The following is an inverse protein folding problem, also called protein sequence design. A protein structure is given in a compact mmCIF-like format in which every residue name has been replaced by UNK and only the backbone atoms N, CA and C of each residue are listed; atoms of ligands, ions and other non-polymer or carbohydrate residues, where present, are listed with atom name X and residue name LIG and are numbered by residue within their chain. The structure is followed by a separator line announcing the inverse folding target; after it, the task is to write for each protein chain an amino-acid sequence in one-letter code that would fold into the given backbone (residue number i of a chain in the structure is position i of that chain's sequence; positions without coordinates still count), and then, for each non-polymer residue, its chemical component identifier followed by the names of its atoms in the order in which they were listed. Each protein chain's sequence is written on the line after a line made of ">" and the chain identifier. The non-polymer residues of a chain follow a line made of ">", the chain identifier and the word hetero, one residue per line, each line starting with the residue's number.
data_IF_603259307386
#
_entry.id   IF_603259307386
#
_cell.length_a   1.000
_cell.length_b   1.000
_cell.length_c   1.000
_cell.angle_alpha   90.00
_cell.angle_beta   90.00
_cell.angle_gamma   90.00
#
_symmetry.space_group_name_H-M   'P 1'
#
loop_
_entity.id
_entity.type
_entity.pdbx_description
1 polymer ?
#
# COMPACT_ATOMS: atom_id res chain seq x y z
N UNK A 1 -10.31 12.79 3.32
CA UNK A 1 -8.30 11.97 3.16
C UNK A 1 -8.57 10.99 3.61
N UNK A 2 -8.39 9.95 2.73
CA UNK A 2 -7.90 9.07 2.81
C UNK A 2 -7.97 7.71 1.83
N UNK A 3 -7.72 7.55 0.48
CA UNK A 3 -7.53 6.47 -0.43
C UNK A 3 -6.38 5.67 -0.47
N UNK A 4 -6.12 4.92 0.32
CA UNK A 4 -4.90 3.80 -0.33
C UNK A 4 -3.47 4.39 0.27
N UNK A 5 -2.96 5.41 -0.05
CA UNK A 5 -1.47 6.07 0.17
C UNK A 5 -1.74 6.70 1.18
N UNK A 6 -2.71 6.46 1.77
CA UNK A 6 -3.06 7.52 3.34
C UNK A 6 -3.32 7.08 4.86
N UNK A 7 -3.38 5.29 4.51
CA UNK A 7 -3.24 4.50 6.07
C UNK A 7 -1.58 4.71 6.41
N UNK A 8 -1.25 5.03 5.88
CA UNK A 8 -0.03 5.19 6.70
C UNK A 8 0.77 6.49 6.93
N UNK A 9 0.47 7.54 5.91
CA UNK A 9 0.40 9.24 6.62
C UNK A 9 -0.09 9.01 7.63
N UNK A 10 -1.79 8.71 8.46
CA UNK A 10 -1.79 9.14 9.26
C UNK A 10 -1.34 7.94 10.78
N UNK A 11 -0.65 7.11 10.43
CA UNK A 11 0.23 7.07 11.52
C UNK A 11 1.87 7.56 11.77
N UNK A 12 2.04 8.03 10.75
CA UNK A 12 3.21 9.12 10.47
C UNK A 12 3.06 10.26 10.96
N UNK A 13 1.77 11.08 10.71
CA UNK A 13 1.09 12.54 10.71
C UNK A 13 1.05 13.21 12.27
N UNK A 14 1.38 11.82 13.44
CA UNK A 14 1.60 12.43 14.83
C UNK A 14 3.20 13.47 15.03
N UNK A 15 3.62 13.13 14.24
CA UNK A 15 5.24 13.53 14.36
C UNK A 15 5.84 15.00 13.70
N UNK A 16 5.01 15.52 12.70
CA UNK A 16 5.66 16.82 12.07
C UNK A 16 4.75 17.76 12.42
N UNK A 17 4.28 18.50 13.12
CA UNK A 17 3.69 20.37 12.94
C UNK A 17 4.61 21.03 13.61
N UNK A 18 5.47 22.06 12.81
CA UNK A 18 6.18 22.97 13.25
C UNK A 18 6.88 23.79 12.09
N UNK A 19 6.22 25.01 11.43
CA UNK A 19 7.71 26.27 10.74
C UNK A 19 7.48 26.05 9.35
N UNK A 20 6.87 26.62 8.30
CA UNK A 20 7.92 27.52 7.15
C UNK A 20 7.21 29.13 6.97
N UNK A 21 7.99 29.74 7.78
CA UNK A 21 7.62 31.45 6.95
C UNK A 21 8.76 32.02 6.13
N UNK A 22 8.32 32.36 4.98
CA UNK A 22 8.65 33.05 3.91
C UNK A 22 10.18 33.30 3.36
N UNK A 23 10.48 33.71 2.31
CA UNK A 23 10.91 34.48 1.13
C UNK A 23 12.32 32.93 0.35
N UNK A 24 12.35 33.16 -0.76
CA UNK A 24 12.21 34.26 -1.73
C UNK A 24 13.27 33.94 -2.71
N UNK A 25 12.86 33.82 -4.42
CA UNK A 25 13.53 34.16 -5.72
C UNK A 25 14.47 33.52 -6.03
N UNK A 26 14.69 33.13 -7.11
CA UNK A 26 15.54 33.66 -8.52
C UNK A 26 16.39 32.14 -9.05
N UNK A 27 15.61 31.85 -10.46
CA UNK A 27 16.14 31.93 -11.73
C UNK A 27 17.57 31.31 -12.21
N UNK A 28 17.14 30.77 -13.11
CA UNK A 28 18.48 30.30 -13.98
C UNK A 28 18.47 28.85 -15.19
N UNK A 29 17.39 28.28 -15.67
CA UNK A 29 18.22 28.16 -16.85
C UNK A 29 18.99 27.46 -17.76
N UNK A 30 18.54 26.72 -18.47
CA UNK A 30 19.22 25.79 -19.91
C UNK A 30 19.92 24.80 -20.12
N UNK A 31 19.61 23.97 -20.87
CA UNK A 31 19.62 23.38 -21.98
C UNK A 31 21.02 22.32 -21.89
N UNK A 32 21.00 21.08 -22.60
CA UNK A 32 20.10 20.51 -23.76
C UNK A 32 21.21 18.96 -24.34
N UNK A 33 20.12 18.39 -25.06
CA UNK A 33 20.59 17.76 -26.49
C UNK A 33 21.72 16.59 -25.65
N UNK A 34 20.85 15.06 -26.22
CA UNK A 34 21.09 14.89 -27.61
C UNK A 34 21.37 13.03 -27.40
N UNK A 35 21.19 12.40 -28.38
CA UNK A 35 21.37 10.65 -28.75
C UNK A 35 21.36 9.47 -28.03
N UNK A 36 20.93 8.20 -29.17
CA UNK A 36 20.30 8.03 -30.14
C UNK A 36 20.34 6.50 -29.64
N UNK A 37 18.95 6.14 -29.93
CA UNK A 37 18.49 4.58 -31.14
C UNK A 37 20.05 3.79 -31.37
N UNK A 38 19.51 2.40 -30.71
CA UNK A 38 19.50 1.12 -32.04
C UNK A 38 18.80 -0.36 -31.16
N UNK A 39 17.81 -0.35 -32.20
CA UNK A 39 16.97 -2.27 -31.20
C UNK A 39 17.89 -3.37 -31.86
N UNK A 40 18.05 -4.57 -31.08
CA UNK A 40 17.77 -5.92 -32.07
C UNK A 40 16.92 -7.02 -31.24
N UNK A 41 15.85 -7.32 -31.43
CA UNK A 41 14.97 -8.36 -30.77
C UNK A 41 14.54 -9.71 -32.04
N UNK A 42 15.67 -10.80 -32.39
CA UNK A 42 15.18 -11.74 -33.36
C UNK A 42 13.91 -12.99 -32.39
N UNK A 43 12.99 -13.42 -33.32
CA UNK A 43 12.09 -14.32 -31.90
C UNK A 43 12.00 -15.72 -32.02
N UNK A 44 11.35 -16.31 -31.83
CA UNK A 44 11.00 -17.87 -32.33
C UNK A 44 9.64 -18.10 -31.19
N UNK A 45 8.56 -18.62 -31.80
CA UNK A 45 7.55 -19.49 -31.52
C UNK A 45 7.70 -20.62 -30.97
N UNK A 46 6.87 -21.39 -30.61
CA UNK A 46 6.53 -22.60 -30.44
C UNK A 46 5.12 -23.07 -29.95
N UNK A 47 4.45 -23.55 -30.23
CA UNK A 47 2.79 -23.90 -29.83
C UNK A 47 3.15 -25.02 -28.80
N UNK A 48 1.90 -26.06 -28.00
CA UNK A 48 2.08 -27.08 -27.82
C UNK A 48 0.78 -26.99 -26.67
N UNK A 49 -0.95 -27.51 -27.19
CA UNK A 49 -2.10 -27.23 -26.81
C UNK A 49 -1.73 -28.78 -25.68
N UNK A 50 -2.58 -29.32 -24.85
CA UNK A 50 -3.77 -30.27 -24.01
C UNK A 50 -4.81 -29.39 -23.61
N UNK A 51 -6.07 -30.27 -23.64
CA UNK A 51 -7.18 -30.07 -23.25
C UNK A 51 -6.77 -30.92 -21.69
N UNK A 52 -7.90 -30.53 -20.78
CA UNK A 52 -8.19 -31.35 -19.80
C UNK A 52 -9.26 -30.86 -19.11
N UNK A 53 -10.16 -31.89 -18.53
CA UNK A 53 -11.28 -31.86 -18.08
C UNK A 53 -11.51 -31.31 -16.82
N UNK A 54 -12.07 -30.41 -16.14
CA UNK A 54 -12.41 -29.75 -14.88
C UNK A 54 -13.71 -29.92 -13.98
N UNK A 55 -13.43 -30.67 -13.24
CA UNK A 55 -14.56 -31.51 -12.50
C UNK A 55 -14.54 -30.00 -11.33
N UNK A 56 -15.82 -29.90 -11.44
CA UNK A 56 -17.17 -28.75 -10.16
C UNK A 56 -16.10 -29.30 -9.19
N UNK A 57 -15.67 -28.39 -7.77
CA UNK A 57 -15.20 -28.22 -6.69
C UNK A 57 -15.50 -27.58 -5.91
N UNK A 58 -16.31 -27.22 -5.29
CA UNK A 58 -16.60 -25.69 -4.22
C UNK A 58 -15.76 -26.29 -3.16
N UNK A 59 -14.81 -25.40 -2.80
CA UNK A 59 -13.70 -25.23 -1.64
C UNK A 59 -13.17 -24.57 -1.56
N UNK A 60 -13.16 -23.11 -0.45
CA UNK A 60 -11.86 -22.42 -0.26
C UNK A 60 -10.54 -22.86 -0.61
N UNK A 61 -9.36 -22.63 -1.57
CA UNK A 61 -8.00 -21.88 -1.35
C UNK A 61 -7.61 -21.09 -2.67
N UNK A 62 -6.71 -20.16 -2.93
CA UNK A 62 -6.10 -19.47 -3.40
C UNK A 62 -6.09 -18.67 -3.39
N UNK A 63 -5.37 -17.72 -2.40
CA UNK A 63 -4.17 -16.84 -2.15
C UNK A 63 -2.88 -17.36 -2.28
N UNK A 64 -2.75 -18.18 -2.76
CA UNK A 64 -1.50 -19.18 -2.19
C UNK A 64 0.19 -17.98 -2.17
N UNK A 65 -0.24 -17.11 -3.50
CA UNK A 65 0.95 -16.13 -3.55
C UNK A 65 0.26 -14.66 -3.84
N UNK A 66 1.28 -13.87 -3.79
CA UNK A 66 0.80 -12.30 -4.44
C UNK A 66 1.71 -11.71 -4.94
N UNK A 67 1.79 -10.66 -5.89
CA UNK A 67 2.98 -10.26 -6.45
C UNK A 67 4.11 -9.36 -5.33
N UNK A 68 5.56 -8.96 -5.66
CA UNK A 68 6.35 -8.71 -5.31
C UNK A 68 6.09 -6.97 -6.01
N UNK A 69 5.53 -6.17 -5.20
CA UNK A 69 5.48 -4.45 -5.15
C UNK A 69 6.70 -3.83 -6.39
N UNK A 70 8.14 -4.30 -5.42
CA UNK A 70 9.15 -3.82 -6.10
C UNK A 70 9.53 -4.34 -6.98
N UNK A 71 8.51 -5.07 -8.18
CA UNK A 71 9.44 -5.74 -9.52
C UNK A 71 8.12 -5.45 -10.78
N UNK A 72 7.54 -4.42 -10.55
CA UNK A 72 6.55 -4.00 -11.13
C UNK A 72 6.96 -2.92 -12.39
N UNK A 73 8.10 -2.57 -12.17
CA UNK A 73 8.66 -1.33 -12.85
C UNK A 73 10.25 -1.13 -12.44
N UNK A 74 10.55 -0.67 -13.41
CA UNK A 74 12.40 -0.83 -12.84
C UNK A 74 12.69 0.47 -12.53
N UNK A 75 13.66 0.27 -11.23
CA UNK A 75 14.58 1.35 -11.05
C UNK A 75 14.82 2.10 -11.69
N UNK A 76 15.23 1.80 -13.17
CA UNK A 76 15.29 2.86 -13.66
C UNK A 76 14.54 4.04 -14.67
N UNK A 77 12.85 3.44 -14.42
CA UNK A 77 12.08 4.13 -15.18
C UNK A 77 11.67 5.08 -13.69
N UNK A 78 11.83 4.83 -12.30
CA UNK A 78 11.44 5.64 -11.21
C UNK A 78 12.72 6.56 -11.26
N UNK A 79 14.07 6.23 -11.04
CA UNK A 79 15.08 7.28 -11.45
C UNK A 79 14.26 8.43 -12.60
N UNK A 80 13.80 7.84 -13.82
CA UNK A 80 13.75 8.95 -14.78
C UNK A 80 13.03 9.75 -14.33
N UNK A 81 11.43 9.33 -13.85
CA UNK A 81 11.04 10.03 -13.37
C UNK A 81 11.17 11.28 -11.92
N UNK A 82 11.75 10.38 -11.15
CA UNK A 82 12.47 11.67 -10.06
C UNK A 82 13.48 12.33 -10.46
N UNK A 83 13.85 12.17 -11.27
CA UNK A 83 15.23 12.99 -12.11
C UNK A 83 15.99 13.05 -11.54
N UNK A 84 16.81 12.23 -10.52
CA UNK A 84 17.80 11.65 -9.47
C UNK A 84 17.40 10.02 -9.45
N UNK A 85 19.14 9.80 -8.94
CA UNK A 85 19.35 8.45 -8.51
C UNK A 85 18.31 8.10 -7.28
N UNK A 86 18.10 7.43 -6.94
CA UNK A 86 17.04 6.23 -6.08
C UNK A 86 17.28 5.41 -5.30
N UNK A 87 16.96 5.17 -4.45
CA UNK A 87 16.90 3.92 -3.07
C UNK A 87 15.55 2.96 -3.98
N UNK A 88 15.62 1.49 -3.64
CA UNK A 88 14.26 0.90 -3.53
C UNK A 88 14.44 0.15 -2.98
N UNK A 89 13.49 -0.02 -2.18
CA UNK A 89 13.20 -0.94 -0.34
C UNK A 89 11.77 -1.47 -0.51
N UNK A 90 11.87 -2.49 -0.01
CA UNK A 90 10.30 -2.77 0.76
C UNK A 90 10.39 -1.87 2.59
N UNK A 91 8.93 -1.53 2.04
CA UNK A 91 8.23 -1.08 3.61
C UNK A 91 8.34 -1.78 4.66
N UNK A 92 8.79 -1.75 5.61
CA UNK A 92 8.80 -3.13 6.91
C UNK A 92 7.97 -2.45 7.46
N UNK A 93 6.97 -1.52 7.47
CA UNK A 93 5.60 -1.08 8.25
C UNK A 93 4.62 -1.34 7.51
N UNK A 94 4.46 -1.38 6.20
CA UNK A 94 3.70 -1.44 4.79
C UNK A 94 3.60 -2.37 3.81
N UNK A 95 2.90 -3.31 3.44
CA UNK A 95 3.10 -4.54 2.15
C UNK A 95 3.43 -3.11 0.95
N UNK A 96 4.15 -2.33 0.72
CA UNK A 96 4.30 -1.47 -0.49
C UNK A 96 6.37 -1.86 -0.84
N UNK A 97 6.29 -0.84 -1.86
CA UNK A 97 7.51 -0.77 -1.85
C UNK A 97 7.85 1.02 -2.47
N UNK A 98 9.03 1.45 -1.74
CA UNK A 98 9.34 2.47 -2.32
C UNK A 98 10.95 3.33 -2.77
N UNK A 99 10.50 3.98 -3.46
CA UNK A 99 11.79 4.33 -4.63
C UNK A 99 12.00 5.33 -4.36
N UNK A 100 12.66 6.12 -3.39
CA UNK A 100 12.95 7.34 -3.49
C UNK A 100 14.15 7.65 -3.28
N UNK A 101 14.04 8.92 -3.97
CA UNK A 101 16.04 9.69 -4.07
C UNK A 101 16.83 9.68 -3.19
N UNK A 102 17.68 9.34 -3.49
CA UNK A 102 19.04 9.12 -2.58
C UNK A 102 18.99 10.22 -1.60
N UNK A 103 19.48 10.38 -0.26
CA UNK A 103 19.58 11.45 0.52
C UNK A 103 21.38 11.68 -0.15
N UNK A 104 21.13 13.16 -0.25
CA UNK A 104 22.98 13.97 -0.99
C UNK A 104 23.41 13.73 0.92
N UNK A 105 24.19 12.49 0.84
CA UNK A 105 25.30 12.36 1.79
C UNK A 105 26.91 13.27 1.56
N UNK A 106 26.27 14.78 1.64
CA UNK A 106 27.31 15.86 1.81
C UNK A 106 27.44 16.74 3.57
N UNK A 107 28.54 16.17 3.56
CA UNK A 107 28.70 16.99 5.07
C UNK A 107 28.64 18.34 5.64
N UNK A 108 27.45 18.73 4.91
CA UNK A 108 26.71 20.10 5.37
C UNK A 108 25.76 20.08 4.67
N UNK A 109 24.87 19.20 4.29
CA UNK A 109 23.35 19.13 4.11
C UNK A 109 22.75 19.63 5.56
N UNK A 110 22.75 20.97 5.79
CA UNK A 110 21.48 21.43 7.06
C UNK A 110 19.92 20.19 7.18
N UNK A 111 20.13 19.72 8.45
CA UNK A 111 19.14 18.55 8.70
C UNK A 111 17.43 19.15 7.83
N UNK A 112 17.22 20.95 7.61
CA UNK A 112 16.15 20.99 7.07
C UNK A 112 16.02 20.83 5.69
N UNK A 113 17.28 20.51 5.02
CA UNK A 113 17.23 20.42 3.82
C UNK A 113 17.42 18.53 3.27
N UNK A 114 16.71 17.63 3.94
CA UNK A 114 16.93 16.41 3.73
C UNK A 114 15.05 15.46 4.55
N UNK A 115 14.02 16.86 3.57
CA UNK A 115 12.71 16.39 3.51
C UNK A 115 12.17 16.98 2.00
N UNK A 116 12.81 16.94 1.25
CA UNK A 116 12.35 17.11 -0.25
C UNK A 116 11.48 15.27 -0.25
N UNK A 117 10.59 14.57 0.10
CA UNK A 117 10.16 13.85 -0.28
C UNK A 117 9.89 13.18 -1.66
N UNK A 118 10.65 13.00 -2.04
CA UNK A 118 10.45 12.66 -3.89
C UNK A 118 10.69 11.10 -4.15
N UNK A 119 9.46 10.71 -3.88
CA UNK A 119 9.03 9.33 -3.80
C UNK A 119 7.94 8.75 -4.22
N UNK A 120 8.40 7.51 -5.00
CA UNK A 120 6.94 6.33 -5.46
C UNK A 120 7.24 5.35 -5.08
N UNK A 121 5.84 5.34 -4.00
CA UNK A 121 5.16 4.06 -3.46
C UNK A 121 4.37 3.19 -4.13
N UNK A 122 3.89 1.99 -4.37
CA UNK A 122 3.80 1.25 -4.94
C UNK A 122 3.13 0.03 -4.30
N UNK A 123 2.18 -0.38 -4.45
CA UNK A 123 1.19 -1.88 -3.59
C UNK A 123 0.97 -2.45 -5.46
N UNK A 124 1.06 -3.59 -4.57
CA UNK A 124 0.19 -4.76 -5.70
C UNK A 124 -0.55 -5.78 -4.33
N UNK A 125 -1.49 -6.25 -5.11
CA UNK A 125 -2.27 -7.63 -4.72
C UNK A 125 -3.59 -7.88 -5.23
N UNK A 126 -4.04 -9.18 -4.89
CA UNK A 126 -5.34 -9.99 -5.31
C UNK A 126 -6.22 -9.91 -4.17
N UNK A 127 -7.71 -10.02 -5.00
CA UNK A 127 -8.55 -10.26 -4.34
C UNK A 127 -9.81 -11.55 -5.19
N UNK A 128 -10.21 -12.17 -4.69
CA UNK A 128 -11.25 -13.30 -4.87
C UNK A 128 -12.63 -12.24 -6.04
N UNK A 129 -12.72 -10.96 -5.71
CA UNK A 129 -13.63 -9.63 -5.86
C UNK A 129 -12.89 -8.59 -6.19
N UNK A 130 -11.40 -8.66 -7.37
CA UNK A 130 -11.22 -7.70 -6.94
C UNK A 130 -11.85 -6.58 -7.88
N UNK A 131 -12.88 -6.63 -8.67
CA UNK A 131 -13.64 -5.62 -9.20
C UNK A 131 -14.89 -4.71 -8.04
N UNK A 132 -14.77 -5.92 -7.06
CA UNK A 132 -16.04 -5.06 -6.37
C UNK A 132 -14.97 -4.37 -5.73
N UNK A 133 -13.73 -4.94 -4.75
CA UNK A 133 -12.87 -4.02 -4.08
C UNK A 133 -12.57 -2.80 -5.04
N UNK A 134 -11.81 -2.94 -6.11
CA UNK A 134 -11.81 -1.30 -7.08
C UNK A 134 -13.14 -0.48 -7.46
N UNK A 135 -14.02 -0.99 -7.52
CA UNK A 135 -15.72 -0.05 -7.29
C UNK A 135 -15.50 0.34 -6.24
N UNK A 136 -15.25 -0.17 -4.88
CA UNK A 136 -15.31 0.17 -3.43
C UNK A 136 -14.37 1.29 -2.94
N UNK A 137 -13.25 1.35 -3.89
CA UNK A 137 -12.13 2.04 -3.70
C UNK A 137 -11.97 3.36 -4.24
N UNK A 138 -12.40 3.07 -5.60
CA UNK A 138 -13.02 3.93 -6.67
C UNK A 138 -14.12 5.43 -5.88
N UNK A 139 -15.06 4.30 -5.17
CA UNK A 139 -15.99 5.16 -4.42
C UNK A 139 -15.43 5.89 -2.96
N UNK A 140 -14.74 5.23 -2.54
CA UNK A 140 -14.17 5.97 -1.16
C UNK A 140 -13.59 7.35 -1.78
N UNK A 141 -12.35 6.67 -2.94
CA UNK A 141 -11.47 8.19 -2.95
C UNK A 141 -12.31 8.98 -3.97
N UNK A 142 -13.72 9.24 -4.53
CA UNK A 142 -14.11 10.41 -4.63
C UNK A 142 -14.78 11.15 -3.85
N UNK A 143 -14.84 9.94 -2.38
CA UNK A 143 -15.73 11.06 -1.30
C UNK A 143 -14.58 12.09 -0.59
N UNK A 144 -13.34 12.22 -1.33
CA UNK A 144 -12.42 12.21 -0.37
C UNK A 144 -11.63 13.58 -1.45
N UNK A 145 -11.63 13.15 -2.78
CA UNK A 145 -10.52 13.79 -3.68
C UNK A 145 -11.15 13.75 -5.42
N UNK A 146 -10.83 15.03 -5.81
CA UNK A 146 -11.04 14.53 -7.66
C UNK A 146 -10.64 13.11 -8.10
N UNK A 147 -11.38 12.58 -9.05
CA UNK A 147 -11.24 11.11 -9.19
C UNK A 147 -11.05 10.84 -10.80
N UNK A 148 -10.34 10.71 -11.40
CA UNK A 148 -10.50 11.01 -12.90
C UNK A 148 -10.40 9.48 -13.60
N UNK A 149 -11.44 8.90 -14.48
CA UNK A 149 -11.18 7.55 -14.87
C UNK A 149 -10.17 7.49 -16.05
N UNK A 150 -9.41 6.57 -16.09
CA UNK A 150 -8.21 6.68 -16.80
C UNK A 150 -8.60 5.04 -17.75
N UNK A 151 -8.59 5.48 -18.86
CA UNK A 151 -8.98 4.24 -20.32
C UNK A 151 -7.51 3.46 -20.61
N UNK A 152 -7.35 2.53 -21.04
CA UNK A 152 -6.44 1.74 -21.44
C UNK A 152 -5.29 1.28 -20.74
N UNK A 153 -5.86 1.39 -19.85
CA UNK A 153 -4.54 0.84 -19.13
C UNK A 153 -5.54 -0.51 -17.85
N UNK A 154 -5.10 -1.57 -17.71
CA UNK A 154 -5.59 -2.91 -17.37
C UNK A 154 -7.41 -2.90 -17.89
N UNK A 155 -7.90 -3.48 -16.66
CA UNK A 155 -9.40 -3.74 -16.76
C UNK A 155 -10.33 -2.37 -16.93
N UNK A 156 -9.58 -1.72 -15.60
CA UNK A 156 -10.18 -0.15 -15.32
C UNK A 156 -9.23 0.41 -14.49
N UNK A 157 -9.19 1.81 -14.52
CA UNK A 157 -7.92 2.73 -13.96
C UNK A 157 -8.74 3.81 -13.29
N UNK A 158 -8.35 4.44 -12.61
CA UNK A 158 -8.55 5.62 -12.02
C UNK A 158 -7.31 6.48 -11.29
N UNK A 159 -7.13 7.71 -11.24
CA UNK A 159 -6.50 8.21 -10.49
C UNK A 159 -6.72 9.15 -9.37
N UNK A 160 -6.17 9.84 -8.53
CA UNK A 160 -6.58 10.30 -7.38
C UNK A 160 -5.49 11.59 -7.48
N UNK A 161 -5.76 12.73 -6.88
CA UNK A 161 -5.35 13.86 -6.93
C UNK A 161 -5.07 13.67 -5.01
N UNK A 162 -3.63 14.12 -4.45
CA UNK A 162 -3.33 14.13 -3.60
C UNK A 162 -2.60 15.30 -2.48
N UNK A 163 -3.02 15.74 -1.38
CA UNK A 163 -2.45 16.96 -1.08
C UNK A 163 -0.76 17.11 -1.48
N UNK A 164 0.06 15.97 -1.37
CA UNK A 164 1.81 16.09 -2.16
C UNK A 164 1.61 15.26 -2.90
N UNK A 165 0.76 15.05 -4.02
CA UNK A 165 1.02 14.06 -5.15
C UNK A 165 -0.27 13.77 -5.71
N UNK A 166 0.31 12.53 -6.62
CA UNK A 166 -1.06 12.01 -7.54
C UNK A 166 -0.51 10.74 -7.24
N UNK A 167 -2.04 9.56 -7.19
CA UNK A 167 -2.18 7.97 -7.26
C UNK A 167 -2.96 7.86 -8.09
N UNK A 168 -2.55 6.62 -8.85
CA UNK A 168 -3.39 5.85 -10.32
C UNK A 168 -3.61 4.60 -9.32
N UNK A 169 -4.80 3.55 -9.38
CA UNK A 169 -5.13 2.83 -8.98
C UNK A 169 -5.58 2.02 -10.03
N UNK A 170 -5.27 0.86 -10.64
CA UNK A 170 -5.36 0.11 -11.79
C UNK A 170 -5.95 -1.66 -11.42
N UNK A 171 -7.15 -2.25 -11.42
CA UNK A 171 -7.97 -3.37 -11.64
C UNK A 171 -7.48 -4.46 -13.02
N UNK A 172 -6.83 -5.25 -12.80
CA UNK A 172 -6.67 -6.50 -13.78
C UNK A 172 -7.00 -7.75 -14.06
N UNK A 173 -7.56 -8.21 -14.31
CA UNK A 173 -8.35 -9.27 -13.71
C UNK A 173 -8.61 -9.84 -12.06
N UNK A 174 -8.07 -10.50 -11.13
CA UNK A 174 -8.18 -10.70 -9.64
C UNK A 174 -6.30 -9.78 -9.24
N UNK A 175 -6.27 -8.54 -9.77
CA UNK A 175 -5.35 -8.05 -9.32
C UNK A 175 -5.78 -6.50 -9.28
N UNK A 176 -5.16 -6.02 -8.02
CA UNK A 176 -5.45 -4.47 -8.32
C UNK A 176 -3.43 -3.95 -7.53
N UNK A 177 -3.61 -3.23 -8.39
CA UNK A 177 -2.22 -2.28 -8.13
C UNK A 177 -2.48 -1.17 -7.83
N UNK A 178 -1.74 -0.07 -7.08
CA UNK A 178 -1.92 1.42 -7.15
C UNK A 178 -0.34 1.65 -7.22
N UNK A 179 0.22 2.76 -7.62
CA UNK A 179 1.25 3.67 -7.73
C UNK A 179 0.70 5.34 -7.46
N UNK A 180 2.01 5.33 -6.15
CA UNK A 180 1.42 6.84 -6.03
C UNK A 180 3.19 7.95 -5.97
N UNK A 181 2.96 9.04 -6.97
CA UNK A 181 4.20 9.88 -6.79
C UNK A 181 3.79 10.39 -5.58
N UNK A 182 4.77 10.73 -4.74
CA UNK A 182 5.06 12.07 -3.51
C UNK A 182 6.18 13.00 -4.11
N UNK A 183 5.68 13.85 -4.70
CA UNK A 183 6.87 15.05 -4.94
C UNK A 183 5.42 16.76 -5.20
N UNK A 184 5.92 17.09 -4.47
CA UNK A 184 5.21 18.46 -4.06
C UNK A 184 5.53 19.14 -4.68
N UNK A 185 6.72 19.39 -5.88
CA UNK A 185 7.42 20.40 -6.75
C UNK A 185 7.04 20.01 -8.26
N UNK A 186 6.82 19.19 -8.25
CA UNK A 186 6.22 18.49 -9.33
C UNK A 186 4.89 18.64 -10.17
N UNK A 187 5.19 19.52 -10.86
CA UNK A 187 3.71 19.54 -12.16
C UNK A 187 2.48 18.48 -11.76
N UNK A 188 1.21 18.69 -11.74
CA UNK A 188 -0.05 18.00 -11.92
C UNK A 188 0.32 17.15 -13.31
N UNK A 189 0.08 17.95 -14.20
CA UNK A 189 0.06 17.51 -15.72
C UNK A 189 1.64 16.14 -16.07
N UNK A 190 2.72 16.44 -15.33
CA UNK A 190 4.09 15.83 -15.37
C UNK A 190 3.45 14.70 -14.71
N UNK A 191 3.19 14.56 -13.10
CA UNK A 191 2.56 13.22 -12.33
C UNK A 191 1.47 12.81 -13.29
N UNK A 192 0.22 13.38 -14.08
CA UNK A 192 -0.74 12.43 -14.91
C UNK A 192 0.38 11.87 -15.62
N UNK A 193 1.38 11.91 -16.60
CA UNK A 193 1.65 11.71 -17.65
C UNK A 193 2.97 10.24 -17.14
N UNK A 194 3.62 10.90 -16.10
CA UNK A 194 4.88 9.53 -15.10
C UNK A 194 3.85 8.59 -14.79
N UNK A 195 2.61 8.67 -13.91
CA UNK A 195 1.88 7.52 -13.78
C UNK A 195 1.34 6.91 -14.18
N UNK A 196 1.03 7.57 -15.46
CA UNK A 196 0.71 6.59 -16.79
C UNK A 196 1.48 5.76 -17.35
N UNK A 197 2.65 6.16 -17.55
CA UNK A 197 3.66 5.54 -18.10
C UNK A 197 3.83 4.28 -17.20
N UNK A 198 3.98 4.30 -15.80
CA UNK A 198 4.39 3.51 -14.94
C UNK A 198 3.29 2.58 -14.40
N UNK A 199 2.42 3.30 -14.86
CA UNK A 199 0.74 1.86 -15.03
C UNK A 199 0.65 1.30 -15.96
N UNK A 200 1.50 1.10 -17.47
CA UNK A 200 1.36 0.80 -18.53
C UNK A 200 3.00 -0.10 -18.13
N UNK A 201 3.94 -0.02 -17.49
CA UNK A 201 4.78 -1.02 -17.53
C UNK A 201 4.66 -1.91 -16.69
N UNK A 202 3.49 -1.20 -15.07
CA UNK A 202 2.92 -2.28 -14.29
C UNK A 202 2.32 -3.19 -14.82
N UNK A 203 1.34 -3.02 -15.53
CA UNK A 203 0.21 -3.40 -16.39
C UNK A 203 1.09 -5.05 -16.99
N UNK A 204 2.08 -4.24 -17.76
CA UNK A 204 2.74 -5.11 -18.58
C UNK A 204 3.73 -6.76 -18.23
N UNK A 205 3.72 -5.80 -16.67
CA UNK A 205 4.69 -6.91 -15.49
C UNK A 205 3.78 -7.69 -15.45
N UNK A 206 2.37 -7.75 -14.70
CA UNK A 206 1.04 -8.09 -14.16
C UNK A 206 0.98 -9.28 -14.86
N UNK A 207 0.45 -8.69 -16.67
CA UNK A 207 0.18 -9.65 -17.61
C UNK A 207 1.08 -10.99 -17.86
N UNK A 208 2.95 -10.65 -17.93
CA UNK A 208 3.61 -11.10 -18.19
C UNK A 208 3.71 -12.44 -17.23
N UNK A 209 3.62 -12.57 -15.76
CA UNK A 209 3.25 -13.23 -14.63
C UNK A 209 4.37 -13.12 -14.07
N UNK A 210 4.66 -12.15 -13.14
CA UNK A 210 5.64 -11.66 -12.13
C UNK A 210 5.77 -13.20 -11.26
N UNK A 211 6.90 -12.83 -10.23
CA UNK A 211 7.81 -13.21 -9.33
C UNK A 211 6.16 -13.15 -8.14
N UNK A 212 5.71 -14.50 -7.66
CA UNK A 212 5.28 -13.84 -6.26
C UNK A 212 5.83 -14.18 -5.29
N UNK A 213 4.89 -14.28 -3.96
CA UNK A 213 5.45 -13.98 -3.02
C UNK A 213 4.67 -15.12 -2.29
N UNK A 214 5.33 -15.61 -1.77
CA UNK A 214 4.15 -16.64 -0.43
C UNK A 214 3.53 -15.75 0.21
N UNK A 215 2.28 -16.63 0.85
CA UNK A 215 1.50 -15.70 2.02
C UNK A 215 2.77 -16.12 3.24
N UNK A 216 2.71 -14.93 3.90
CA UNK A 216 3.98 -14.83 5.36
C UNK A 216 2.62 -15.26 6.35
N UNK A 217 3.03 -16.77 7.51
CA UNK A 217 2.29 -16.94 8.48
C UNK A 217 2.45 -15.99 9.95
N UNK A 218 1.42 -15.39 10.26
CA UNK A 218 0.30 -15.50 9.99
C UNK A 218 -0.39 -14.84 8.95
N UNK A 219 -1.57 -15.83 7.96
CA UNK A 219 -2.13 -14.64 7.11
C UNK A 219 -3.10 -13.71 7.79
N UNK A 220 -2.74 -12.48 7.38
CA UNK A 220 -4.04 -11.40 7.94
C UNK A 220 -5.14 -11.18 7.46
N UNK A 221 -5.31 -12.21 6.34
CA UNK A 221 -6.53 -12.70 5.72
C UNK A 221 -7.50 -13.55 6.49
N UNK A 222 -6.59 -14.57 6.86
CA UNK A 222 -6.92 -15.75 7.94
C UNK A 222 -7.15 -15.08 9.32
N UNK A 223 -6.27 -14.44 9.90
CA UNK A 223 -6.68 -13.61 11.43
C UNK A 223 -8.36 -12.83 11.26
N UNK A 224 -8.55 -12.45 10.16
CA UNK A 224 -9.75 -11.86 10.30
C UNK A 224 -10.35 -12.29 8.88
N UNK A 225 -11.62 -12.58 8.72
CA UNK A 225 -12.09 -13.19 7.68
C UNK A 225 -13.18 -12.58 7.68
N UNK A 226 -14.23 -12.55 6.06
CA UNK A 226 -15.13 -11.71 5.87
C UNK A 226 -16.21 -11.45 6.46
N UNK A 227 -16.27 -12.52 6.96
CA UNK A 227 -17.67 -12.23 8.30
C UNK A 227 -18.10 -11.48 9.28
N UNK A 228 -15.99 -11.80 9.88
CA UNK A 228 -15.80 -10.91 10.58
C UNK A 228 -15.96 -9.65 10.64
N UNK A 229 -15.50 -8.89 9.39
CA UNK A 229 -15.39 -8.00 9.04
C UNK A 229 -16.30 -7.38 8.46
N UNK A 230 -17.05 -8.15 8.29
CA UNK A 230 -18.70 -7.56 7.86
C UNK A 230 -19.21 -7.35 9.59
N UNK A 231 -19.08 -8.13 10.53
CA UNK A 231 -20.07 -7.70 11.63
C UNK A 231 -19.58 -6.38 12.26
N UNK A 232 -18.16 -6.17 12.13
CA UNK A 232 -17.82 -4.96 12.49
C UNK A 232 -18.33 -3.71 11.89
N UNK A 233 -17.89 -4.20 10.78
CA UNK A 233 -18.86 -3.06 9.27
C UNK A 233 -20.36 -3.17 9.32
N UNK A 234 -20.87 -3.30 10.34
CA UNK A 234 -22.11 -3.03 11.04
C UNK A 234 -22.95 -4.25 9.91
N UNK A 235 -22.52 -5.66 10.35
CA UNK A 235 -23.28 -6.58 9.49
C UNK A 235 -23.19 -6.17 7.34
N UNK A 236 -22.47 -5.46 7.05
CA UNK A 236 -22.84 -5.07 5.79
C UNK A 236 -21.98 -5.86 4.85
N UNK A 237 -22.00 -6.42 3.77
CA UNK A 237 -21.08 -6.75 2.75
C UNK A 237 -19.93 -5.92 2.35
N UNK A 238 -18.66 -6.96 2.57
CA UNK A 238 -17.26 -6.68 2.44
C UNK A 238 -16.42 -7.01 1.55
N UNK A 239 -15.94 -6.41 0.27
CA UNK A 239 -14.68 -7.03 -0.13
C UNK A 239 -13.27 -6.70 0.60
N UNK A 240 -12.43 -7.55 -0.28
CA UNK A 240 -11.04 -7.96 0.70
C UNK A 240 -10.38 -7.50 -0.59
N UNK A 241 -8.88 -7.22 0.02
CA UNK A 241 -7.65 -7.03 -0.75
C UNK A 241 -6.43 -7.60 0.25
N UNK A 242 -5.55 -8.44 -0.53
CA UNK A 242 -4.20 -8.92 0.20
C UNK A 242 -3.32 -9.03 -0.52
N UNK A 243 -2.18 -8.08 -0.02
CA UNK A 243 -0.81 -7.37 -0.69
C UNK A 243 0.57 -8.15 0.52
N UNK A 244 1.24 -8.08 -0.36
CA UNK A 244 2.75 -8.62 0.60
C UNK A 244 4.15 -7.90 -0.09
N UNK A 245 5.08 -7.59 0.81
CA UNK A 245 6.59 -7.74 0.03
C UNK A 245 7.45 -8.31 0.55
N UNK A 246 8.51 -7.93 -0.40
CA UNK A 246 9.48 -9.01 0.30
C UNK A 246 10.21 -8.52 1.69
N UNK A 247 10.39 -7.74 2.00
CA UNK A 247 9.89 -7.67 3.45
C UNK A 247 9.72 -8.68 4.08
N UNK A 248 8.76 -9.31 4.09
CA UNK A 248 7.29 -10.09 4.41
C UNK A 248 6.41 -9.33 5.04
N UNK A 249 6.66 -7.87 5.36
CA UNK A 249 5.19 -7.56 5.20
C UNK A 249 4.29 -8.14 4.67
N UNK A 250 3.01 -8.44 5.71
CA UNK A 250 1.66 -8.53 4.67
C UNK A 250 0.33 -7.55 5.41
N UNK A 251 -0.70 -7.43 4.04
CA UNK A 251 -2.13 -7.10 4.82
C UNK A 251 -2.98 -7.84 3.77
N UNK A 252 -3.93 -7.30 5.14
CA UNK A 252 -5.89 -7.90 4.39
C UNK A 252 -6.31 -6.60 4.70
N UNK A 253 -7.02 -5.96 3.31
CA UNK A 253 -7.85 -5.23 3.55
C UNK A 253 -9.11 -5.43 2.91
N UNK A 254 -10.23 -5.32 3.96
CA UNK A 254 -11.38 -4.72 4.20
C UNK A 254 -12.41 -3.88 3.83
N UNK A 255 -13.22 -3.23 3.13
CA UNK A 255 -13.74 -2.58 2.54
C UNK A 255 -15.14 -2.49 2.32
N UNK A 256 -16.24 -2.23 2.83
CA UNK A 256 -17.48 -1.65 2.67
C UNK A 256 -18.04 -0.71 1.83
N UNK A 257 -19.56 -0.87 1.40
CA UNK A 257 -20.25 0.13 0.38
C UNK A 257 -20.91 1.56 1.20
N UNK A 258 -20.57 1.61 2.37
CA UNK A 258 -20.86 2.89 3.13
C UNK A 258 -20.49 4.21 3.13
N UNK A 259 -20.26 4.49 1.69
CA UNK A 259 -19.75 6.28 1.91
C UNK A 259 -17.98 6.03 2.15
N UNK A 260 -17.51 7.24 2.43
CA UNK A 260 -16.39 7.16 2.88
C UNK A 260 -15.87 6.37 3.86
N UNK A 261 -14.62 5.63 4.10
CA UNK A 261 -14.32 5.38 5.38
C UNK A 261 -14.01 4.43 5.98
N UNK A 262 -15.58 2.99 5.98
CA UNK A 262 -15.46 1.92 6.47
C UNK A 262 -14.98 0.89 6.14
N UNK A 263 -13.38 1.12 6.80
CA UNK A 263 -12.35 -0.29 6.33
C UNK A 263 -11.55 -0.60 7.21
N UNK A 264 -11.44 -1.74 7.10
CA UNK A 264 -10.34 -2.78 8.17
C UNK A 264 -8.76 -2.85 7.53
N UNK A 265 -7.87 -2.42 7.96
CA UNK A 265 -6.61 -3.07 7.58
C UNK A 265 -5.91 -4.15 8.40
N UNK A 266 -5.97 -5.26 8.39
CA UNK A 266 -5.05 -6.00 9.40
C UNK A 266 -2.75 -6.27 8.43
N UNK A 267 -2.43 -5.89 9.19
CA UNK A 267 -1.00 -5.79 8.76
C UNK A 267 -0.13 -6.72 9.39
N UNK A 268 0.49 -7.57 9.30
CA UNK A 268 1.33 -8.43 10.15
C UNK A 268 2.95 -8.28 9.53
N UNK A 269 3.89 -8.91 10.13
CA UNK A 269 5.04 -9.37 9.98
C UNK A 269 5.72 -10.58 11.05
N UNK A 270 6.16 -11.45 10.49
CA UNK A 270 6.67 -12.23 11.36
C UNK A 270 8.51 -11.93 11.51
N UNK A 271 8.86 -11.96 12.21
CA UNK A 271 10.38 -11.41 11.94
C UNK A 271 11.11 -11.35 13.58
N UNK A 272 11.89 -12.07 14.18
CA UNK A 272 12.43 -12.14 15.14
C UNK A 272 13.56 -10.68 14.93
N UNK A 273 13.22 -9.63 16.20
CA UNK A 273 14.05 -8.39 16.42
C UNK A 273 13.25 -7.60 16.24
N UNK A 274 12.54 -7.53 14.33
CA UNK A 274 11.99 -6.23 14.02
C UNK A 274 10.68 -6.39 14.68
N UNK A 275 9.93 -7.41 14.60
CA UNK A 275 8.91 -7.31 14.98
C UNK A 275 8.60 -6.41 16.70
N UNK A 276 9.53 -6.72 17.30
CA UNK A 276 9.44 -6.33 18.72
C UNK A 276 9.95 -5.05 18.20
N UNK A 277 10.80 -4.26 17.67
CA UNK A 277 11.13 -2.86 17.60
C UNK A 277 10.20 -2.21 16.82
N UNK A 278 9.43 -2.91 15.97
CA UNK A 278 7.88 -2.05 15.25
C UNK A 278 6.69 -1.44 16.31
N UNK A 279 6.85 -3.15 17.16
CA UNK A 279 5.65 -2.81 18.39
C UNK A 279 6.18 -1.60 19.54
N UNK A 280 7.58 -1.46 19.76
CA UNK A 280 7.93 -0.77 20.52
C UNK A 280 8.34 0.75 20.24
N UNK A 281 8.37 0.70 18.76
CA UNK A 281 8.58 2.05 17.95
C UNK A 281 6.51 2.65 17.96
N UNK A 282 5.87 2.15 17.77
CA UNK A 282 4.86 2.36 17.56
C UNK A 282 3.95 2.67 19.30
N UNK A 283 4.58 1.87 19.81
CA UNK A 283 4.00 2.49 21.75
C UNK A 283 4.84 3.69 21.56
N UNK A 284 5.93 4.02 21.07
CA UNK A 284 6.75 5.56 21.42
C UNK A 284 5.84 6.14 20.52
N UNK A 285 5.66 6.36 19.51
CA UNK A 285 4.56 7.29 18.58
C UNK A 285 3.39 7.50 18.75
N UNK A 286 2.87 6.76 19.36
CA UNK A 286 0.97 6.96 19.60
C UNK A 286 1.48 7.94 20.85
N UNK A 287 0.35 8.86 20.57
CA UNK A 287 0.34 10.24 21.79
C UNK A 287 -0.08 9.13 23.38
N UNK A 288 0.99 9.37 24.28
CA UNK A 288 1.09 9.01 25.53
C UNK A 288 -0.50 8.92 25.82
N UNK A 289 -1.52 10.11 26.13
CA UNK A 289 -2.71 10.05 26.45
C UNK A 289 -3.45 9.49 26.11
N UNK A 290 -3.25 8.52 24.91
CA UNK A 290 -4.82 7.82 24.32
C UNK A 290 -4.47 6.20 24.62
N UNK A 291 -3.45 5.63 24.63
CA UNK A 291 -2.70 4.35 25.24
C UNK A 291 -3.62 3.81 26.07
N UNK A 292 -4.69 2.53 25.84
CA UNK A 292 -4.80 1.42 26.65
C UNK A 292 -4.01 0.37 26.33
N UNK A 293 -3.64 -0.20 27.53
CA UNK A 293 -3.18 -1.28 27.56
C UNK A 293 -4.51 -2.80 27.31
N UNK A 294 -3.87 -3.69 26.26
CA UNK A 294 -4.94 -4.78 26.12
C UNK A 294 -4.47 -5.75 26.80
N UNK A 295 -5.35 -6.43 28.09
CA UNK A 295 -5.13 -7.59 28.78
C UNK A 295 -5.67 -8.62 27.87
N UNK A 296 -4.64 -9.71 28.19
CA UNK A 296 -5.15 -11.30 27.17
C UNK A 296 -5.08 -11.23 25.89
N UNK A 297 -5.02 -9.98 25.14
CA UNK A 297 -4.33 -10.07 23.95
C UNK A 297 -2.35 -9.96 23.15
N UNK A 298 -2.03 -10.88 22.86
CA UNK A 298 -0.83 -11.07 22.60
C UNK A 298 0.43 -11.01 23.93
N UNK A 299 1.76 -11.30 23.48
CA UNK A 299 2.36 -10.73 25.28
C UNK A 299 2.20 -9.39 25.34
N UNK A 300 1.95 -8.83 24.33
CA UNK A 300 1.90 -7.26 24.39
C UNK A 300 0.66 -6.94 23.42
N UNK A 301 -0.22 -5.63 23.85
CA UNK A 301 -1.23 -5.44 22.67
C UNK A 301 -1.57 -4.09 23.56
N UNK A 302 -1.28 -2.79 22.84
CA UNK A 302 -2.06 -1.44 23.15
C UNK A 302 -3.29 -1.05 21.75
N UNK A 303 -4.14 -0.25 22.26
CA UNK A 303 -5.00 0.67 20.85
C UNK A 303 -4.39 1.80 21.43
N UNK A 304 -4.94 3.15 20.72
CA UNK A 304 -4.13 4.25 20.68
C UNK A 304 -5.72 4.88 21.31
N UNK A 305 -6.81 4.26 22.12
CA UNK A 305 -7.88 4.94 21.71
C UNK A 305 -9.10 5.52 20.87
N UNK A 306 -8.66 5.00 19.52
CA UNK A 306 -9.95 5.61 18.75
C UNK A 306 -9.66 4.02 17.68
N UNK A 307 -8.21 3.83 17.10
CA UNK A 307 -8.77 3.73 15.49
C UNK A 307 -7.99 2.31 15.14
N UNK A 308 -6.78 2.36 16.05
CA UNK A 308 -5.98 0.87 15.93
C UNK A 308 -5.64 0.43 16.99
N UNK A 309 -5.09 -1.31 16.78
CA UNK A 309 -4.49 -1.86 17.84
C UNK A 309 -3.05 -2.49 17.30
N UNK A 310 -2.13 -2.70 18.35
CA UNK A 310 -0.97 -2.91 17.92
C UNK A 310 -0.93 -4.22 19.21
N UNK A 311 -0.10 -5.34 17.97
CA UNK A 311 -0.33 -6.16 19.02
C UNK A 311 1.22 -7.11 18.78
N UNK A 312 1.79 -8.03 19.64
CA UNK A 312 3.35 -8.59 20.07
C UNK A 312 2.09 -10.05 20.03
N UNK A 313 2.61 -10.88 19.39
CA UNK A 313 2.96 -12.67 19.73
C UNK A 313 3.92 -12.89 19.47
N UNK A 314 5.11 -13.30 19.99
CA UNK A 314 6.51 -14.35 20.14
C UNK A 314 7.07 -12.56 18.98
N UNK A 315 7.62 -13.91 17.70
CA UNK A 315 8.04 -13.33 16.75
C UNK A 315 7.21 -12.25 15.87
N UNK A 316 5.74 -12.08 16.19
CA UNK A 316 4.82 -11.64 15.01
C UNK A 316 4.67 -10.07 15.61
N UNK A 317 4.18 -9.08 14.93
CA UNK A 317 4.15 -8.05 15.00
C UNK A 317 2.47 -8.03 14.46
N UNK A 318 1.16 -7.47 14.75
CA UNK A 318 -0.17 -6.84 13.98
C UNK A 318 0.14 -5.56 14.07
N UNK A 319 -0.99 -5.08 13.09
CA UNK A 319 -1.36 -3.73 12.81
C UNK A 319 -3.02 -3.96 12.51
N UNK A 320 -4.18 -3.55 13.31
CA UNK A 320 -5.14 -3.74 12.94
C UNK A 320 -5.35 -1.99 13.20
N UNK A 321 -5.79 -1.51 11.54
CA UNK A 321 -5.80 -0.33 11.98
C UNK A 321 -7.33 -0.11 11.19
N UNK A 322 -8.79 0.49 11.47
CA UNK A 322 -9.81 1.03 11.83
C UNK A 322 -10.48 2.28 10.98
N UNK A 323 -10.88 2.37 9.64
CA UNK A 323 -10.67 3.48 9.44
C UNK A 323 -12.31 4.01 9.21
N UNK A 324 -12.95 5.30 8.77
CA UNK A 324 -14.28 5.62 9.35
C UNK A 324 -14.91 5.57 10.58
N UNK A 325 -15.78 5.94 10.63
CA UNK A 325 -16.89 5.71 11.70
C UNK A 325 -16.84 4.20 12.74
N UNK A 326 -16.15 4.24 13.91
CA UNK A 326 -16.52 2.75 14.56
C UNK A 326 -17.53 2.81 15.14
N UNK A 327 -17.82 1.43 14.98
CA UNK A 327 -18.82 0.65 16.18
C UNK A 327 -18.67 0.85 17.58
N UNK A 328 -19.54 0.61 18.62
CA UNK A 328 -18.77 0.76 20.04
C UNK A 328 -17.95 -0.08 20.34
N UNK A 329 -17.08 0.87 21.57
CA UNK A 329 -15.55 0.62 21.86
C UNK A 329 -15.34 -0.32 22.23
N UNK A 330 -16.11 -1.81 21.87
CA UNK A 330 -16.10 -3.75 22.74
C UNK A 330 -16.17 -4.09 21.77
N UNK A 331 -16.48 -3.81 20.08
CA UNK A 331 -15.95 -4.66 19.12
C UNK A 331 -14.85 -5.01 18.77
N UNK A 332 -13.92 -3.85 18.81
CA UNK A 332 -12.71 -4.14 18.04
C UNK A 332 -11.71 -4.91 19.13
N UNK A 333 -11.79 -4.47 20.11
CA UNK A 333 -11.11 -5.57 21.10
C UNK A 333 -11.13 -7.20 21.21
N UNK A 334 -12.69 -7.31 20.79
CA UNK A 334 -13.02 -8.51 20.98
C UNK A 334 -12.51 -9.31 19.61
N UNK A 335 -12.64 -9.07 18.21
CA UNK A 335 -11.63 -9.05 17.36
C UNK A 335 -10.34 -9.05 17.72
N UNK A 336 -9.93 -8.29 17.97
CA UNK A 336 -8.22 -8.65 18.54
C UNK A 336 -7.98 -9.30 19.00
N UNK A 337 -8.77 -9.95 20.17
CA UNK A 337 -8.57 -11.12 20.99
C UNK A 337 -8.71 -12.21 20.05
N UNK A 338 -9.94 -12.31 18.97
CA UNK A 338 -10.43 -13.65 18.06
C UNK A 338 -8.73 -13.70 17.08
N UNK A 339 -8.63 -12.80 16.58
CA UNK A 339 -7.25 -12.49 15.56
C UNK A 339 -6.30 -13.21 16.69
N UNK A 340 -5.89 -12.36 17.82
CA UNK A 340 -4.69 -13.39 18.20
C UNK A 340 -4.95 -14.86 18.66
N UNK A 341 -5.80 -15.56 18.98
CA UNK A 341 -6.33 -16.73 19.47
C UNK A 341 -5.99 -17.68 18.17
N UNK A 342 -5.86 -17.06 17.01
CA UNK A 342 -5.54 -17.90 16.06
C UNK A 342 -4.26 -17.99 15.11
N UNK A 343 -2.92 -17.48 16.58
CA UNK A 343 -1.53 -17.89 16.52
C UNK A 343 -1.06 -19.01 17.08
#
# INVERSE_FOLDING_TARGET
>A
MNSLGTVFARSLRGSMVGCAKRCGGVDGKLLTLLSLVILLSCGCSIDGGKTSSVVQTSGSNVTNASFDPCTLFSKNDAAHILGSPIDVEPEIMAPLCRYAVKAKSGKNVKASQAVDANEILVSVGKSDNARSYFALDRTDAKTQSSVEDVKDIGDEAFTVSLDVGKAIVVGTGNTVYSIMIVYPHLATKSMQTDLLLLAKHAQQTVVAGVRTLPIPHPDPCGLLNTQDASQILESKPVSWFFTVNNAGVASCNYISSQGAGHRIQVISLTRPGVATSLYQNARMTVSSNNKLDLKGVGDLAFEDGSTAIWVLKGNTFMHISFLGALPTNGLITMYAKKAVASF
#
